data_IF_272861806675
#
_entry.id   IF_272861806675
#
_cell.length_a   1.000
_cell.length_b   1.000
_cell.length_c   1.000
_cell.angle_alpha   90.00
_cell.angle_beta   90.00
_cell.angle_gamma   90.00
#
_symmetry.space_group_name_H-M   'P 1'
#
loop_
_entity.id
_entity.type
_entity.pdbx_description
1 polymer ?
#
# COMPACT_ATOMS: atom_id res chain seq x y z
N UNK A 1 16.48 -0.92 1.19
CA UNK A 1 14.97 -1.31 2.09
C UNK A 1 14.09 -0.81 1.07
N UNK A 2 14.28 -1.86 0.08
CA UNK A 2 13.55 -1.08 -1.82
C UNK A 2 12.56 -2.93 -2.06
N UNK A 3 13.47 -3.74 -2.14
CA UNK A 3 13.67 -4.99 -2.81
C UNK A 3 11.92 -5.72 -2.73
N UNK A 4 10.93 -5.10 -1.15
CA UNK A 4 9.78 -6.01 -1.19
C UNK A 4 8.90 -5.51 -1.95
N UNK A 5 9.16 -4.17 -2.23
CA UNK A 5 8.26 -3.31 -3.50
C UNK A 5 8.09 -3.80 -4.62
N UNK A 6 9.35 -4.31 -5.35
CA UNK A 6 9.46 -4.52 -6.42
C UNK A 6 8.47 -6.36 -6.76
N UNK A 7 7.96 -6.90 -5.94
CA UNK A 7 7.86 -8.44 -6.26
C UNK A 7 6.30 -8.31 -5.58
N UNK A 8 5.31 -7.00 -5.87
CA UNK A 8 4.23 -7.23 -5.15
C UNK A 8 3.57 -6.91 -6.78
N UNK A 9 2.64 -8.23 -7.09
CA UNK A 9 2.36 -8.57 -8.28
C UNK A 9 0.53 -7.51 -8.54
N UNK A 10 0.51 -6.23 -8.78
CA UNK A 10 -0.80 -5.66 -8.77
C UNK A 10 -0.98 -5.73 -10.16
N UNK A 11 -2.38 -5.97 -10.95
CA UNK A 11 -2.90 -6.36 -11.95
C UNK A 11 -2.81 -5.11 -12.51
N UNK A 12 -2.62 -5.11 -13.81
CA UNK A 12 -1.69 -3.94 -14.90
C UNK A 12 -2.92 -2.99 -15.13
N UNK A 13 -4.55 -2.94 -14.09
CA UNK A 13 -5.28 -1.93 -14.11
C UNK A 13 -5.39 -1.05 -13.62
N UNK A 14 -4.31 -0.59 -12.71
CA UNK A 14 -3.59 0.42 -12.00
C UNK A 14 -3.05 1.59 -12.60
N UNK A 15 -3.46 1.81 -14.05
CA UNK A 15 -2.67 2.53 -14.68
C UNK A 15 -2.94 3.67 -14.63
N UNK A 16 -3.94 4.00 -14.08
CA UNK A 16 -4.24 5.77 -13.94
C UNK A 16 -4.47 6.34 -12.86
N UNK A 17 -3.31 7.35 -12.93
CA UNK A 17 -3.35 8.77 -12.17
C UNK A 17 -3.02 8.61 -10.68
N UNK A 18 -3.14 7.31 -10.02
CA UNK A 18 -2.98 7.65 -8.22
C UNK A 18 -2.67 6.40 -8.17
N UNK A 19 -1.19 6.60 -7.71
CA UNK A 19 0.15 5.53 -6.80
C UNK A 19 -0.80 5.76 -5.12
N UNK A 20 -1.83 4.92 -5.33
CA UNK A 20 -2.18 4.11 -4.08
C UNK A 20 -1.54 3.14 -3.99
N UNK A 21 -1.21 2.93 -2.42
CA UNK A 21 -0.30 1.21 -2.15
C UNK A 21 -0.70 1.07 -0.94
N UNK A 22 -0.91 -0.48 -0.59
CA UNK A 22 -1.00 -0.92 0.85
C UNK A 22 -0.33 -2.10 0.70
N UNK A 23 0.27 -2.45 2.42
CA UNK A 23 0.64 -3.19 2.71
C UNK A 23 0.07 -4.02 4.19
N UNK A 24 0.03 -4.75 4.34
CA UNK A 24 -0.20 -5.80 5.87
C UNK A 24 1.34 -6.14 6.61
N UNK A 25 1.61 -4.68 7.55
CA UNK A 25 2.22 -4.67 8.35
C UNK A 25 2.14 -5.50 9.74
N UNK A 26 2.13 -6.90 9.95
CA UNK A 26 1.59 -7.68 11.20
C UNK A 26 0.46 -7.70 11.11
N UNK A 27 -0.43 -6.98 11.95
CA UNK A 27 -1.87 -6.97 12.26
C UNK A 27 -2.14 -5.08 11.88
N UNK A 28 -1.25 -4.65 11.03
CA UNK A 28 -1.43 -3.38 10.69
C UNK A 28 -1.83 -3.17 9.00
N UNK A 29 -2.71 -2.92 8.39
CA UNK A 29 -3.21 -2.36 7.19
C UNK A 29 -2.46 -1.01 7.11
N UNK A 30 -1.90 -0.61 6.24
CA UNK A 30 -1.64 0.60 5.89
C UNK A 30 -2.18 1.13 4.68
N UNK A 31 -2.36 1.90 4.39
CA UNK A 31 -2.79 2.61 2.84
C UNK A 31 -1.52 3.82 2.87
N UNK A 32 -1.24 4.40 1.97
CA UNK A 32 -0.93 5.54 1.54
C UNK A 32 -0.72 5.56 -0.29
N UNK A 33 -0.37 7.17 -0.11
CA UNK A 33 -0.31 7.65 -1.66
C UNK A 33 1.07 8.08 -2.41
N UNK A 34 1.63 7.99 -2.67
CA UNK A 34 2.76 8.49 -3.72
C UNK A 34 2.55 9.03 -4.68
N UNK A 35 2.92 11.21 -4.52
CA UNK A 35 2.58 12.07 -5.22
C UNK A 35 3.98 12.31 -5.30
N UNK A 36 5.04 12.50 -6.52
CA UNK A 36 5.58 13.38 -7.22
C UNK A 36 6.88 12.87 -5.88
N UNK A 37 7.46 13.36 -5.19
CA UNK A 37 8.59 12.87 -4.02
C UNK A 37 7.81 12.90 -2.67
N UNK A 38 6.35 13.05 -2.38
CA UNK A 38 5.50 12.68 -1.49
C UNK A 38 5.07 11.17 -1.10
N UNK A 39 4.74 11.12 0.32
CA UNK A 39 4.66 9.67 0.67
C UNK A 39 3.00 10.07 1.79
N UNK A 40 1.95 10.25 1.48
CA UNK A 40 1.03 10.22 1.81
C UNK A 40 0.48 9.31 3.14
N UNK A 41 0.30 8.84 4.28
CA UNK A 41 -0.26 7.83 4.82
C UNK A 41 -2.04 8.53 4.68
N UNK A 42 -2.77 7.16 4.19
CA UNK A 42 -4.53 7.87 4.43
C UNK A 42 -5.23 6.58 5.19
N UNK A 43 -4.32 5.52 5.60
CA UNK A 43 -4.91 4.76 6.77
C UNK A 43 -4.26 3.87 7.21
N UNK A 44 -4.49 3.89 8.82
CA UNK A 44 -3.61 2.39 9.15
C UNK A 44 -4.76 1.96 10.41
N UNK A 45 -4.86 1.00 9.80
CA UNK A 45 -6.21 0.15 10.69
C UNK A 45 -5.45 -1.11 10.92
N UNK A 46 -6.03 -1.78 12.02
CA UNK A 46 -6.04 -2.88 12.57
C UNK A 46 -6.28 -3.98 11.88
N UNK A 47 -6.16 -5.27 11.16
CA UNK A 47 -6.20 -6.06 10.65
C UNK A 47 -7.04 -6.84 11.83
N UNK A 48 -8.56 -6.45 11.39
CA UNK A 48 -9.12 -7.81 12.39
C UNK A 48 -9.35 -9.12 11.74
N UNK A 49 -9.38 -10.01 12.73
CA UNK A 49 -8.96 -11.80 12.29
C UNK A 49 -10.57 -12.07 11.79
N UNK A 50 -10.74 -12.67 10.85
CA UNK A 50 -11.69 -12.48 10.64
C UNK A 50 -12.40 -14.43 11.20
N UNK A 51 -13.03 -14.34 12.44
CA UNK A 51 -13.31 -15.35 13.28
C UNK A 51 -14.01 -16.32 12.31
#
# INVERSE_FOLDING_TARGET
ICEVLEQDPRPASQRGKQREYGVLLWEMNVRWLVEDTVFTVLSVTKKVPEE
#
